data_IF_909959388764
#
_entry.id   IF_909959388764
#
_cell.length_a   1.000
_cell.length_b   1.000
_cell.length_c   1.000
_cell.angle_alpha   90.00
_cell.angle_beta   90.00
_cell.angle_gamma   90.00
#
_symmetry.space_group_name_H-M   'P 1'
#
loop_
_entity.id
_entity.type
_entity.pdbx_description
1 polymer ?
#
# COMPACT_ATOMS: atom_id res chain seq x y z
N UNK A 1 11.22 20.95 29.81
CA UNK A 1 10.29 20.48 28.39
C UNK A 1 10.92 19.73 28.14
N UNK A 2 10.16 18.08 28.11
CA UNK A 2 11.02 16.81 28.18
C UNK A 2 11.09 16.58 26.83
N UNK A 3 11.69 16.87 25.60
CA UNK A 3 12.42 16.56 24.79
C UNK A 3 12.03 14.90 23.97
N UNK A 4 10.49 14.82 23.65
CA UNK A 4 10.28 13.81 23.02
C UNK A 4 10.40 13.60 22.02
N UNK A 5 11.28 12.18 21.40
CA UNK A 5 11.58 12.59 19.67
C UNK A 5 10.36 12.25 19.04
N UNK A 6 10.05 13.30 18.07
CA UNK A 6 9.39 12.89 17.20
C UNK A 6 8.82 11.77 17.21
N UNK A 7 7.24 11.36 17.11
CA UNK A 7 6.62 9.96 17.01
C UNK A 7 7.08 9.26 15.15
N UNK A 8 7.91 8.04 15.24
CA UNK A 8 7.69 8.10 13.71
C UNK A 8 6.32 7.96 13.13
N UNK A 9 6.13 8.44 12.17
CA UNK A 9 4.99 8.11 10.94
C UNK A 9 5.29 7.72 9.66
N UNK A 10 4.69 6.48 9.44
CA UNK A 10 4.42 5.90 8.27
C UNK A 10 3.39 5.91 7.63
N UNK A 11 3.32 5.50 6.35
CA UNK A 11 1.44 5.78 5.37
C UNK A 11 1.25 4.06 5.45
N UNK A 12 0.39 3.85 5.55
CA UNK A 12 -0.43 2.53 5.32
C UNK A 12 -1.45 2.74 4.04
N UNK A 13 -1.19 2.49 3.00
CA UNK A 13 -1.90 2.12 1.85
C UNK A 13 -2.94 0.99 1.88
N UNK A 14 -4.30 1.59 1.95
CA UNK A 14 -5.02 -0.08 1.52
C UNK A 14 -5.74 0.39 0.51
N UNK A 15 -5.27 -0.81 -0.10
CA UNK A 15 -6.25 -1.57 -1.71
C UNK A 15 -7.20 -2.08 -1.30
N UNK A 16 -8.30 -1.97 -2.28
CA UNK A 16 -9.85 -2.63 -2.20
C UNK A 16 -10.45 -3.17 -3.43
N UNK A 17 -10.84 -3.69 -3.48
CA UNK A 17 -11.78 -3.58 -4.97
C UNK A 17 -12.40 -2.66 -5.65
N UNK A 18 -11.66 -2.59 -6.92
CA UNK A 18 -12.30 -1.15 -7.93
C UNK A 18 -13.21 -1.68 -8.56
N UNK A 19 -13.90 -1.42 -9.40
CA UNK A 19 -15.32 -0.77 -10.21
C UNK A 19 -14.99 -2.62 -11.56
N UNK A 20 -13.73 -2.57 -11.50
CA UNK A 20 -13.14 -3.75 -12.70
C UNK A 20 -13.10 -4.99 -11.71
N UNK A 21 -13.20 -5.28 -10.48
CA UNK A 21 -12.77 -5.98 -9.66
C UNK A 21 -13.66 -7.45 -9.97
N UNK A 22 -13.49 -8.51 -10.37
CA UNK A 22 -13.90 -9.61 -10.38
C UNK A 22 -14.33 -10.71 -9.03
N UNK A 23 -15.41 -10.54 -8.67
CA UNK A 23 -15.96 -10.76 -7.26
C UNK A 23 -15.52 -12.46 -7.41
N UNK A 24 -15.27 -13.58 -6.37
CA UNK A 24 -15.41 -14.57 -6.37
C UNK A 24 -14.46 -15.30 -7.58
N UNK A 25 -13.43 -14.69 -8.12
CA UNK A 25 -12.03 -14.98 -8.42
C UNK A 25 -11.38 -14.75 -7.87
N UNK A 26 -10.19 -15.60 -7.85
CA UNK A 26 -8.89 -14.85 -6.63
C UNK A 26 -8.27 -14.47 -6.91
N UNK A 27 -7.42 -13.53 -5.89
CA UNK A 27 -6.67 -12.26 -6.55
C UNK A 27 -5.62 -12.80 -7.59
N UNK A 28 -5.17 -13.89 -7.37
CA UNK A 28 -4.00 -14.13 -8.24
C UNK A 28 -4.39 -14.23 -9.67
N UNK A 29 -5.64 -14.73 -9.93
CA UNK A 29 -6.27 -14.70 -11.36
C UNK A 29 -6.65 -13.38 -11.25
N UNK A 30 -7.05 -12.25 -10.89
CA UNK A 30 -7.45 -11.02 -11.76
C UNK A 30 -6.16 -10.31 -12.56
N UNK A 31 -6.66 -10.00 -14.05
CA UNK A 31 -6.27 -9.39 -14.50
C UNK A 31 -5.52 -7.69 -14.32
N UNK A 32 -4.34 -7.60 -14.33
CA UNK A 32 -3.73 -6.63 -13.59
C UNK A 32 -2.48 -6.57 -11.97
N UNK A 33 -3.35 -7.77 -11.44
CA UNK A 33 -2.53 -8.15 -10.11
C UNK A 33 -1.26 -7.89 -10.29
N UNK A 34 -0.13 -8.64 -11.25
CA UNK A 34 0.42 -8.77 -11.73
C UNK A 34 1.46 -7.28 -11.94
N UNK A 35 0.91 -6.44 -12.64
CA UNK A 35 1.20 -5.02 -12.31
C UNK A 35 1.35 -4.49 -10.97
N UNK A 36 0.29 -4.37 -10.71
CA UNK A 36 0.23 -3.78 -8.87
C UNK A 36 1.54 -4.45 -8.01
N UNK A 37 1.32 -5.82 -8.32
CA UNK A 37 2.68 -6.61 -7.51
C UNK A 37 4.06 -5.67 -7.86
N UNK A 38 4.31 -6.01 -9.56
CA UNK A 38 5.56 -5.09 -9.94
C UNK A 38 5.84 -3.67 -9.74
N UNK A 39 4.51 -3.23 -9.79
CA UNK A 39 4.50 -1.30 -9.37
C UNK A 39 5.60 -1.64 -7.21
N UNK A 40 4.49 -1.89 -6.53
CA UNK A 40 5.14 -1.84 -5.48
C UNK A 40 6.48 -2.66 -5.18
N UNK A 41 7.00 -3.51 -6.32
CA UNK A 41 7.88 -4.02 -5.95
C UNK A 41 9.33 -2.99 -6.32
N UNK A 42 9.14 -1.93 -6.51
CA UNK A 42 9.87 -1.33 -7.69
C UNK A 42 9.79 -0.27 -5.88
N UNK A 43 8.63 0.03 -4.98
CA UNK A 43 8.93 0.50 -3.89
C UNK A 43 9.71 -0.05 -2.77
N UNK A 44 9.35 -1.50 -2.69
CA UNK A 44 10.11 -2.17 -1.88
C UNK A 44 11.81 -2.30 -2.40
N UNK A 45 11.77 -2.20 -3.60
CA UNK A 45 13.22 -3.08 -3.96
C UNK A 45 14.30 -1.05 -3.57
N UNK A 46 13.63 -0.15 -3.68
CA UNK A 46 14.07 1.41 -3.00
C UNK A 46 14.54 1.22 -1.68
N UNK A 47 13.51 0.35 -0.93
CA UNK A 47 13.92 0.68 0.59
C UNK A 47 13.02 1.58 0.92
N UNK A 48 11.56 1.91 0.42
CA UNK A 48 10.51 2.46 0.83
C UNK A 48 9.07 1.91 1.59
N UNK A 49 9.24 0.86 0.87
CA UNK A 49 8.16 -0.13 1.26
C UNK A 49 8.89 -1.07 2.81
N UNK A 50 8.03 -1.32 3.77
CA UNK A 50 8.30 -1.81 4.93
C UNK A 50 7.82 -3.11 4.74
N UNK A 51 6.68 -3.14 4.70
CA UNK A 51 5.90 -4.65 4.42
C UNK A 51 4.66 -4.54 3.45
N UNK A 52 4.08 -5.09 2.73
CA UNK A 52 3.14 -5.61 1.99
C UNK A 52 2.58 -6.84 1.88
N UNK A 53 1.38 -6.69 1.41
CA UNK A 53 0.86 -8.11 0.67
C UNK A 53 -0.93 -8.29 0.58
N UNK A 54 -1.27 -8.96 0.29
CA UNK A 54 -2.64 -9.18 0.16
C UNK A 54 -3.59 -9.62 1.65
N UNK A 55 -4.46 -9.21 1.82
CA UNK A 55 -5.42 -9.73 2.82
C UNK A 55 -5.85 -11.03 2.58
N UNK A 56 -5.62 -12.37 3.35
CA UNK A 56 -6.17 -13.72 3.35
C UNK A 56 -7.44 -13.94 3.51
N UNK A 57 -8.05 -12.88 2.83
CA UNK A 57 -9.81 -12.99 2.74
C UNK A 57 -10.39 -12.74 1.51
N UNK A 58 -11.35 -13.25 1.21
CA UNK A 58 -11.90 -12.99 -0.62
C UNK A 58 -12.29 -11.83 -0.55
N UNK A 59 -11.92 -11.06 -1.67
CA UNK A 59 -12.59 -9.59 -1.81
C UNK A 59 -12.15 -8.39 -0.77
N UNK A 60 -10.73 -8.03 -0.56
CA UNK A 60 -10.90 -7.27 0.77
C UNK A 60 -9.86 -6.79 0.00
N UNK A 61 -8.83 -7.20 -1.02
CA UNK A 61 -7.47 -6.32 -1.26
C UNK A 61 -6.30 -6.74 -0.45
N UNK A 62 -5.72 -5.93 -0.03
CA UNK A 62 -4.40 -5.60 0.28
C UNK A 62 -3.73 -4.49 1.05
N UNK A 63 -2.61 -4.47 1.93
CA UNK A 63 -1.99 -3.35 2.55
C UNK A 63 -0.63 -3.29 2.45
N UNK A 64 0.05 -2.20 2.28
CA UNK A 64 0.94 -1.90 1.94
C UNK A 64 1.52 -0.38 3.21
N UNK A 65 2.79 -0.64 3.67
CA UNK A 65 3.51 -0.14 4.95
C UNK A 65 4.31 0.30 4.32
N UNK A 66 4.97 2.22 4.47
CA UNK A 66 6.03 2.62 3.85
C UNK A 66 7.12 2.55 5.30
N UNK A 67 8.02 3.16 4.51
CA UNK A 67 9.51 3.62 5.64
C UNK A 67 8.79 4.69 6.31
N UNK A 68 10.06 5.32 7.29
CA UNK A 68 9.84 6.83 7.97
C UNK A 68 10.02 7.47 7.08
N UNK A 69 11.01 7.64 6.21
CA UNK A 69 11.04 8.66 5.42
C UNK A 69 10.79 8.84 3.98
N UNK A 70 9.38 7.95 4.17
CA UNK A 70 8.57 8.60 2.37
C UNK A 70 7.62 9.49 2.95
N UNK A 71 7.62 10.38 2.30
CA UNK A 71 6.08 11.86 2.79
C UNK A 71 4.61 11.29 2.28
N UNK A 72 3.88 11.83 2.47
CA UNK A 72 2.69 11.76 2.19
C UNK A 72 2.21 11.75 0.55
N UNK A 73 3.05 12.55 0.21
CA UNK A 73 2.99 13.25 -1.11
C UNK A 73 3.55 12.16 -2.00
N UNK A 74 4.63 11.84 -1.44
CA UNK A 74 5.16 10.74 -2.25
C UNK A 74 4.30 9.33 -2.60
N UNK A 75 3.99 8.96 -1.15
CA UNK A 75 2.88 7.56 -1.22
C UNK A 75 1.91 8.06 -2.27
N UNK A 76 0.90 8.77 -2.00
CA UNK A 76 -0.39 9.52 -2.58
C UNK A 76 0.04 9.52 -4.28
N UNK A 77 1.43 9.85 -4.52
CA UNK A 77 1.53 10.15 -6.55
C UNK A 77 1.77 8.75 -6.45
N UNK A 78 2.59 8.21 -6.23
CA UNK A 78 3.21 6.42 -6.46
C UNK A 78 1.78 5.72 -6.39
N UNK A 79 0.85 5.91 -5.30
CA UNK A 79 -0.40 4.58 -5.55
C UNK A 79 -1.51 5.40 -6.49
N UNK A 80 -1.11 6.32 -6.54
CA UNK A 80 -2.40 7.22 -8.05
C UNK A 80 -1.40 6.53 -9.49
N UNK A 81 -0.38 6.51 -9.35
CA UNK A 81 0.54 5.69 -10.59
C UNK A 81 0.12 4.34 -10.65
N UNK A 82 -0.27 3.53 -9.86
CA UNK A 82 -0.16 2.31 -9.93
C UNK A 82 -1.05 1.70 -10.97
N UNK A 83 -0.66 0.84 -12.16
CA UNK A 83 -1.65 0.35 -12.97
C UNK A 83 -3.28 0.37 -12.70
N UNK A 84 -2.71 -0.75 -11.84
CA UNK A 84 -4.45 -1.38 -10.99
C UNK A 84 -5.14 -0.26 -10.64
N UNK A 85 -4.53 0.82 -9.63
CA UNK A 85 -5.65 1.82 -9.79
C UNK A 85 -6.00 2.74 -10.89
N UNK A 86 -5.22 3.29 -11.60
CA UNK A 86 -5.55 3.81 -13.00
C UNK A 86 -6.33 2.97 -14.08
N UNK A 87 -5.85 1.32 -13.78
CA UNK A 87 -7.41 0.92 -14.49
C UNK A 87 -8.77 0.56 -13.84
N UNK A 88 -8.99 0.49 -12.53
CA UNK A 88 -10.04 0.56 -12.36
C UNK A 88 -10.08 -0.67 -11.01
N UNK A 89 -9.15 -1.54 -11.27
CA UNK A 89 -9.04 -2.75 -10.45
C UNK A 89 -9.13 -2.62 -9.58
N UNK A 90 -8.04 -1.91 -8.79
CA UNK A 90 -7.86 -1.63 -7.15
C UNK A 90 -8.31 -0.03 -7.26
N UNK A 91 -8.61 0.53 -6.38
CA UNK A 91 -8.76 1.48 -5.55
C UNK A 91 -8.41 1.69 -4.17
N UNK A 92 -7.22 2.84 -3.80
CA UNK A 92 -6.64 2.73 -3.04
C UNK A 92 -7.13 3.90 -1.76
N UNK A 93 -7.13 4.25 -0.53
CA UNK A 93 -6.93 4.84 0.84
C UNK A 93 -5.84 4.74 1.52
N UNK A 94 -5.15 6.51 1.93
CA UNK A 94 -3.80 6.33 2.38
C UNK A 94 -4.29 6.36 4.27
N UNK A 95 -4.00 6.13 4.85
CA UNK A 95 -3.79 6.89 5.99
C UNK A 95 -2.40 6.95 6.65
N UNK A 96 -2.11 8.32 7.31
CA UNK A 96 -1.05 8.41 8.27
C UNK A 96 -0.84 7.57 9.47
N UNK A 97 0.06 6.69 9.75
CA UNK A 97 -0.26 5.71 10.84
C UNK A 97 1.38 6.00 11.68
N UNK A 98 1.55 6.87 13.07
CA UNK A 98 2.10 6.56 14.36
C UNK A 98 2.20 5.28 14.95
N UNK A 99 3.49 4.87 14.62
CA UNK A 99 3.76 3.63 14.74
C UNK A 99 4.27 3.56 16.44
N UNK A 100 3.84 3.93 17.56
CA UNK A 100 4.10 3.71 18.35
C UNK A 100 5.19 2.76 19.66
N UNK A 101 4.99 1.41 18.61
CA UNK A 101 5.73 0.25 18.98
C UNK A 101 6.10 -0.60 17.51
N UNK A 102 7.38 -0.63 17.85
CA UNK A 102 7.94 -1.15 16.53
C UNK A 102 9.66 -1.89 16.67
N UNK A 103 10.16 -2.75 16.02
CA UNK A 103 11.49 -3.30 16.35
C UNK A 103 12.36 -2.47 14.77
N UNK A 104 13.70 -2.52 15.22
CA UNK A 104 15.07 -2.35 14.08
C UNK A 104 14.66 -3.78 13.49
#
# INVERSE_FOLDING_TARGET
>A
MTNQPARPIRFVVIHKPGPKWQYSVDYRQQDGVNEHVGHYLKLHEQGKLQLGGPFLLPDVGGMMVTTKEVSQEEIEAFAADDPAVKSGLLIFEIRPWMTAMEHD
#
